data_IF_528402827820
#
_entry.id   IF_528402827820
#
_cell.length_a   1.000
_cell.length_b   1.000
_cell.length_c   1.000
_cell.angle_alpha   90.00
_cell.angle_beta   90.00
_cell.angle_gamma   90.00
#
_symmetry.space_group_name_H-M   'P 1'
#
loop_
_entity.id
_entity.type
_entity.pdbx_description
1 polymer ?
#
# COMPACT_ATOMS: atom_id res chain seq x y z
N UNK A 1 -11.55 -6.75 14.18
CA UNK A 1 -10.31 -6.94 14.74
C UNK A 1 -8.90 -6.93 13.13
N UNK A 2 -9.12 -5.71 12.26
CA UNK A 2 -8.21 -5.39 11.89
C UNK A 2 -6.47 -5.31 12.06
N UNK A 3 -5.99 -5.02 13.21
CA UNK A 3 -4.96 -4.54 13.91
C UNK A 3 -3.61 -5.59 13.87
N UNK A 4 -3.94 -6.71 13.25
CA UNK A 4 -2.97 -8.02 12.94
C UNK A 4 -2.81 -8.23 11.72
N UNK A 5 -2.79 -7.72 10.61
CA UNK A 5 -2.24 -7.62 9.51
C UNK A 5 -1.12 -6.81 9.30
N UNK A 6 0.20 -7.70 9.30
CA UNK A 6 1.67 -7.30 8.66
C UNK A 6 1.99 -6.93 7.26
N UNK A 7 1.49 -5.65 7.13
CA UNK A 7 2.37 -5.82 5.67
C UNK A 7 3.44 -5.29 5.37
N UNK A 8 4.24 -6.60 5.43
CA UNK A 8 5.87 -6.88 4.86
C UNK A 8 5.93 -6.17 3.21
N UNK A 9 5.61 -4.84 3.34
CA UNK A 9 6.35 -4.33 2.11
C UNK A 9 7.92 -4.50 1.67
N UNK A 10 8.34 -5.02 2.60
CA UNK A 10 10.25 -5.25 2.62
C UNK A 10 10.16 -6.71 1.87
N UNK A 11 9.42 -7.47 1.98
CA UNK A 11 9.06 -8.91 1.83
C UNK A 11 8.47 -8.74 0.30
N UNK A 12 7.70 -7.78 0.12
CA UNK A 12 6.72 -7.69 -1.39
C UNK A 12 7.66 -7.20 -2.61
N UNK A 13 8.82 -5.88 -1.99
CA UNK A 13 9.95 -5.36 -2.51
C UNK A 13 10.82 -6.71 -2.83
N UNK A 14 11.28 -7.75 -1.56
CA UNK A 14 12.40 -8.06 -1.89
C UNK A 14 11.59 -9.78 -2.50
N UNK A 15 10.90 -9.94 -2.84
CA UNK A 15 10.00 -10.67 -3.84
C UNK A 15 9.90 -10.06 -5.41
N UNK A 16 10.13 -8.96 -5.46
CA UNK A 16 9.69 -8.24 -7.11
C UNK A 16 10.71 -9.30 -7.56
N UNK A 17 12.38 -8.86 -7.65
CA UNK A 17 13.56 -10.01 -8.16
C UNK A 17 12.99 -11.12 -8.63
N UNK A 18 12.40 -12.15 -7.52
CA UNK A 18 12.01 -13.53 -7.52
C UNK A 18 10.91 -13.28 -8.09
N UNK A 19 10.14 -12.55 -8.25
CA UNK A 19 8.81 -12.43 -9.28
C UNK A 19 8.99 -12.20 -10.74
N UNK A 20 9.94 -11.71 -10.47
CA UNK A 20 10.62 -11.69 -12.11
C UNK A 20 10.85 -13.35 -12.74
N UNK A 21 11.53 -13.95 -11.82
CA UNK A 21 11.65 -15.27 -12.31
C UNK A 21 10.27 -15.68 -12.97
N UNK A 22 9.45 -15.49 -12.29
CA UNK A 22 7.36 -16.05 -12.12
C UNK A 22 6.94 -14.96 -13.58
N UNK A 23 7.69 -13.90 -14.17
CA UNK A 23 7.54 -13.02 -15.20
C UNK A 23 8.18 -13.71 -16.24
N UNK A 24 9.50 -14.17 -16.06
CA UNK A 24 10.09 -14.98 -17.42
C UNK A 24 9.41 -16.39 -17.78
N UNK A 25 8.64 -16.87 -16.58
CA UNK A 25 7.72 -17.94 -17.35
C UNK A 25 6.38 -17.59 -18.04
N UNK A 26 6.06 -16.37 -18.25
CA UNK A 26 4.84 -15.51 -18.34
C UNK A 26 5.18 -15.11 -19.36
N UNK A 27 6.31 -14.87 -19.84
CA UNK A 27 7.09 -13.53 -20.82
C UNK A 27 7.61 -13.88 -22.19
N UNK A 28 7.68 -14.93 -22.49
CA UNK A 28 7.75 -15.69 -23.69
C UNK A 28 6.58 -15.00 -24.55
N UNK A 29 6.17 -13.99 -25.35
CA UNK A 29 5.27 -13.87 -26.26
C UNK A 29 4.40 -15.61 -26.33
N UNK A 30 3.14 -15.09 -26.71
CA UNK A 30 2.34 -16.77 -26.96
C UNK A 30 2.70 -17.73 -26.12
N UNK A 31 1.72 -17.94 -24.67
CA UNK A 31 2.16 -18.85 -24.40
C UNK A 31 0.48 -19.47 -23.32
N UNK A 32 0.13 -20.66 -23.06
CA UNK A 32 -1.34 -20.67 -23.48
C UNK A 32 -2.36 -20.53 -21.70
N UNK A 33 -3.21 -19.87 -21.43
CA UNK A 33 -4.12 -19.89 -20.55
C UNK A 33 -3.86 -20.98 -20.36
N UNK A 34 -3.47 -21.27 -18.90
CA UNK A 34 -2.80 -22.41 -17.72
C UNK A 34 -4.31 -22.53 -17.17
N UNK A 35 -4.77 -23.09 -17.40
CA UNK A 35 -6.31 -23.59 -17.44
C UNK A 35 -6.63 -24.60 -16.45
N UNK A 36 -5.69 -25.48 -15.97
CA UNK A 36 -5.37 -26.98 -14.81
C UNK A 36 -3.77 -26.97 -13.78
N UNK A 37 -4.26 -27.07 -12.72
CA UNK A 37 -2.93 -27.34 -11.81
C UNK A 37 -2.45 -28.79 -11.86
N UNK A 38 -1.53 -28.34 -12.35
CA UNK A 38 -0.94 -29.71 -12.35
C UNK A 38 0.52 -29.98 -11.30
N UNK A 39 1.05 -31.17 -11.20
CA UNK A 39 2.02 -31.20 -10.38
C UNK A 39 3.61 -30.52 -10.75
N UNK A 40 3.73 -30.48 -11.24
CA UNK A 40 4.71 -29.38 -12.16
C UNK A 40 5.04 -28.08 -10.87
N UNK A 41 3.19 -27.55 -11.49
CA UNK A 41 3.36 -26.28 -10.75
C UNK A 41 3.07 -25.81 -8.95
N UNK A 42 3.00 -27.24 -8.56
CA UNK A 42 2.65 -27.81 -6.96
C UNK A 42 4.48 -27.82 -6.59
N UNK A 43 5.28 -28.30 -7.25
CA UNK A 43 6.42 -28.90 -7.04
C UNK A 43 6.99 -27.56 -7.13
N UNK A 44 7.02 -26.77 -8.43
CA UNK A 44 7.36 -25.07 -8.28
C UNK A 44 7.16 -24.61 -7.23
N UNK A 45 6.04 -24.13 -6.75
CA UNK A 45 5.60 -23.47 -5.60
C UNK A 45 6.23 -23.79 -4.11
N UNK A 46 6.19 -25.34 -4.29
CA UNK A 46 7.21 -25.66 -2.56
C UNK A 46 8.51 -25.35 -2.85
N UNK A 47 9.51 -25.58 -3.96
CA UNK A 47 10.72 -24.98 -4.16
C UNK A 47 10.63 -23.33 -3.76
N UNK A 48 9.79 -22.54 -4.00
CA UNK A 48 9.71 -20.88 -3.32
C UNK A 48 9.22 -20.72 -2.04
N UNK A 49 8.49 -21.70 -1.58
CA UNK A 49 7.92 -21.71 0.15
C UNK A 49 7.86 -23.04 0.25
N UNK A 50 8.77 -23.27 0.75
CA UNK A 50 9.06 -25.13 1.63
C UNK A 50 7.37 -25.24 2.32
N UNK A 51 7.39 -24.09 3.04
CA UNK A 51 5.96 -24.38 3.72
C UNK A 51 4.97 -25.27 3.04
N UNK A 52 4.68 -25.05 2.09
CA UNK A 52 3.52 -25.46 1.61
C UNK A 52 3.86 -27.19 1.23
N UNK A 53 4.91 -28.06 1.42
CA UNK A 53 5.09 -29.37 1.55
C UNK A 53 4.20 -30.14 1.91
N UNK A 54 3.66 -29.33 3.18
CA UNK A 54 3.08 -29.96 4.22
C UNK A 54 1.92 -30.20 3.71
N UNK A 55 0.97 -29.75 2.49
CA UNK A 55 -0.19 -29.79 1.61
C UNK A 55 -0.18 -30.80 0.95
N UNK A 56 -1.75 -31.73 1.29
CA UNK A 56 -1.57 -32.88 -0.34
C UNK A 56 -2.13 -32.09 -1.39
N UNK A 57 -2.18 -33.09 -2.40
CA UNK A 57 -2.26 -32.42 -4.04
C UNK A 57 -3.78 -32.40 -3.56
N UNK A 58 -4.65 -33.08 -2.81
CA UNK A 58 -5.93 -32.57 -2.90
C UNK A 58 -6.47 -31.45 -2.15
N UNK A 59 -5.80 -31.26 -1.01
CA UNK A 59 -5.64 -29.47 -0.08
C UNK A 59 -6.05 -28.65 -1.66
N UNK A 60 -5.04 -28.87 -2.16
CA UNK A 60 -4.42 -27.97 -3.32
C UNK A 60 -5.20 -28.10 -4.82
N UNK A 61 -5.65 -28.77 -5.34
CA UNK A 61 -6.85 -29.13 -5.68
C UNK A 61 -8.43 -28.27 -5.53
N UNK A 62 -8.92 -28.72 -4.25
CA UNK A 62 -9.89 -27.85 -3.66
C UNK A 62 -9.89 -26.86 -3.01
N UNK A 63 -8.50 -25.97 -2.82
CA UNK A 63 -9.04 -24.61 -2.83
C UNK A 63 -8.80 -24.01 -4.39
N UNK A 64 -7.77 -24.49 -5.26
CA UNK A 64 -7.46 -24.36 -6.84
C UNK A 64 -8.96 -24.35 -7.38
N UNK A 65 -9.73 -25.15 -7.20
CA UNK A 65 -11.07 -25.34 -8.20
C UNK A 65 -11.95 -24.14 -7.17
N UNK A 66 -12.17 -24.02 -5.98
CA UNK A 66 -12.59 -23.03 -5.00
C UNK A 66 -12.52 -21.54 -5.54
N UNK A 67 -11.10 -21.41 -5.98
CA UNK A 67 -10.57 -19.72 -6.68
C UNK A 67 -11.08 -19.72 -8.17
N UNK A 68 -10.75 -21.00 -9.03
CA UNK A 68 -11.31 -21.26 -10.21
C UNK A 68 -12.39 -20.65 -10.39
N UNK A 69 -13.70 -21.50 -9.88
CA UNK A 69 -14.97 -21.25 -9.68
C UNK A 69 -15.56 -19.83 -9.41
N UNK A 70 -14.74 -18.82 -8.66
CA UNK A 70 -14.41 -17.74 -8.29
C UNK A 70 -13.86 -16.57 -9.53
N UNK A 71 -13.60 -17.29 -11.17
CA UNK A 71 -12.69 -16.77 -11.73
C UNK A 71 -11.38 -16.19 -11.54
N UNK A 72 -10.55 -16.76 -10.91
CA UNK A 72 -9.57 -16.84 -10.76
C UNK A 72 -8.65 -17.23 -11.09
N UNK A 73 -7.57 -17.35 -12.37
CA UNK A 73 -6.66 -17.84 -12.86
C UNK A 73 -5.83 -19.16 -12.22
N UNK A 74 -5.67 -19.84 -12.65
CA UNK A 74 -4.34 -21.09 -11.76
C UNK A 74 -2.64 -19.86 -11.66
N UNK A 75 -2.46 -19.63 -12.51
CA UNK A 75 -1.83 -18.71 -12.06
C UNK A 75 -1.18 -17.31 -10.99
N UNK A 76 -2.82 -16.67 -10.99
CA UNK A 76 -3.38 -16.05 -9.72
C UNK A 76 -3.18 -16.33 -8.57
N UNK A 77 -3.80 -18.06 -8.99
CA UNK A 77 -4.50 -19.01 -7.62
C UNK A 77 -2.45 -19.65 -7.19
N UNK A 78 -1.76 -19.78 -7.79
CA UNK A 78 -0.46 -19.85 -7.51
C UNK A 78 0.44 -18.88 -6.25
N UNK A 79 0.32 -17.24 -7.06
CA UNK A 79 0.56 -16.25 -6.11
C UNK A 79 -0.06 -16.33 -4.85
N UNK A 80 -1.18 -16.21 -4.93
CA UNK A 80 -2.01 -16.13 -3.96
C UNK A 80 -1.35 -17.06 -2.81
N UNK A 81 -1.44 -18.50 -3.07
CA UNK A 81 -0.54 -19.65 -1.93
C UNK A 81 1.10 -19.42 -1.46
N UNK A 82 1.27 -19.20 -2.77
CA UNK A 82 3.03 -18.69 -2.15
C UNK A 82 2.81 -17.80 -1.18
N UNK A 83 2.13 -16.19 -1.34
CA UNK A 83 2.17 -15.52 -0.73
C UNK A 83 1.91 -15.62 0.88
N UNK A 84 0.40 -16.42 0.49
CA UNK A 84 -0.19 -16.74 1.60
C UNK A 84 -0.61 -18.07 1.91
N UNK A 85 0.47 -19.03 1.95
CA UNK A 85 0.33 -20.68 2.49
C UNK A 85 -1.10 -20.93 3.91
N UNK A 86 -1.08 -20.33 4.21
CA UNK A 86 -2.35 -20.11 5.26
C UNK A 86 -3.53 -20.37 4.50
N UNK A 87 -4.02 -19.90 3.18
CA UNK A 87 -5.29 -20.25 2.71
C UNK A 87 -5.30 -21.20 1.77
N UNK A 88 -4.64 -22.29 1.89
CA UNK A 88 -4.83 -23.63 2.07
C UNK A 88 -5.43 -24.35 3.03
N UNK A 89 -5.02 -24.21 3.87
CA UNK A 89 -5.80 -24.78 5.29
C UNK A 89 -7.40 -24.50 5.42
N UNK A 90 -8.25 -23.48 4.72
CA UNK A 90 -9.09 -23.07 4.97
C UNK A 90 -10.09 -23.93 4.41
N UNK A 91 -11.38 -23.74 4.47
CA UNK A 91 -12.39 -24.77 4.05
C UNK A 91 -12.82 -23.50 2.87
N UNK A 92 -13.57 -24.70 1.58
CA UNK A 92 -14.09 -23.50 0.61
C UNK A 92 -15.14 -22.19 1.12
N UNK A 93 -16.52 -22.55 2.09
CA UNK A 93 -16.80 -21.32 2.51
C UNK A 93 -16.17 -20.15 3.17
N UNK A 94 -15.12 -21.05 4.09
CA UNK A 94 -14.25 -19.71 4.33
C UNK A 94 -13.19 -18.47 3.44
N UNK A 95 -13.04 -19.77 2.52
CA UNK A 95 -12.64 -18.74 1.02
C UNK A 95 -13.52 -18.03 0.30
N UNK A 96 -14.57 -18.90 -0.31
CA UNK A 96 -15.83 -17.72 -0.89
C UNK A 96 -16.18 -17.03 0.17
N UNK A 97 -16.19 -16.68 1.11
CA UNK A 97 -17.14 -15.55 2.28
C UNK A 97 -15.84 -14.53 1.92
N UNK A 98 -14.65 -15.03 2.17
CA UNK A 98 -13.41 -13.96 1.84
C UNK A 98 -13.57 -13.01 0.92
N UNK A 99 -13.74 -13.75 -0.09
CA UNK A 99 -14.37 -12.89 -2.03
C UNK A 99 -15.09 -12.53 -1.74
N UNK A 100 -16.52 -13.04 -1.42
CA UNK A 100 -17.74 -12.05 -1.15
C UNK A 100 -17.50 -10.86 -0.57
N UNK A 101 -16.84 -11.41 0.92
CA UNK A 101 -16.81 -9.53 1.66
C UNK A 101 -15.82 -8.65 0.35
N UNK A 102 -14.67 -8.57 0.36
CA UNK A 102 -13.69 -8.01 -1.11
C UNK A 102 -14.71 -7.46 -2.16
N UNK A 103 -15.71 -8.21 -2.75
CA UNK A 103 -16.50 -8.48 -3.90
C UNK A 103 -17.80 -6.92 -3.39
N UNK A 104 -18.22 -6.85 -2.38
CA UNK A 104 -18.92 -5.96 -1.68
C UNK A 104 -18.48 -4.27 -1.69
N UNK A 105 -16.98 -4.08 -1.71
CA UNK A 105 -16.18 -3.21 -1.90
C UNK A 105 -16.79 -2.66 -3.73
N UNK A 106 -16.60 -3.49 -4.65
CA UNK A 106 -17.35 -2.88 -5.62
C UNK A 106 -16.01 -2.22 -6.22
N UNK A 107 -14.87 -2.87 -6.58
CA UNK A 107 -13.94 -2.30 -7.23
C UNK A 107 -14.37 -2.95 -8.92
N UNK A 108 -14.91 -3.93 -9.04
CA UNK A 108 -14.95 -5.12 -10.20
C UNK A 108 -14.08 -6.26 -9.81
N UNK A 109 -14.55 -7.25 -10.73
CA UNK A 109 -13.38 -8.49 -10.38
C UNK A 109 -12.28 -8.49 -10.54
N UNK A 110 -11.69 -8.20 -12.25
CA UNK A 110 -10.50 -8.24 -12.80
C UNK A 110 -9.91 -6.92 -12.02
N UNK A 111 -10.26 -6.22 -10.80
CA UNK A 111 -9.61 -5.20 -9.97
C UNK A 111 -9.22 -6.32 -8.67
N UNK A 112 -10.71 -6.59 -8.31
CA UNK A 112 -10.46 -7.17 -7.04
C UNK A 112 -9.07 -8.52 -7.16
N UNK A 113 -9.64 -9.23 -7.96
CA UNK A 113 -8.07 -10.60 -8.41
C UNK A 113 -6.81 -10.25 -8.26
N UNK A 114 -6.59 -8.68 -9.13
CA UNK A 114 -5.36 -7.96 -9.22
C UNK A 114 -4.72 -7.67 -7.59
N UNK A 115 -6.06 -7.21 -7.08
CA UNK A 115 -5.43 -6.83 -5.99
C UNK A 115 -4.84 -7.99 -4.89
N UNK A 116 -5.78 -8.84 -4.69
CA UNK A 116 -5.77 -10.35 -3.61
C UNK A 116 -4.69 -10.90 -4.07
N UNK A 117 -4.15 -11.38 -5.67
CA UNK A 117 -3.30 -11.63 -6.49
C UNK A 117 -2.16 -11.11 -5.83
N UNK A 118 -1.89 -9.56 -5.41
CA UNK A 118 -0.51 -8.78 -5.01
C UNK A 118 -0.17 -8.70 -3.11
N UNK A 119 -1.75 -8.84 -2.90
CA UNK A 119 -1.67 -8.94 -1.46
C UNK A 119 -2.49 -9.92 -0.77
N UNK A 120 -2.13 -11.22 -0.75
CA UNK A 120 -2.68 -12.61 -0.57
C UNK A 120 -2.85 -12.44 1.22
N UNK A 121 -2.17 -11.49 1.93
CA UNK A 121 -2.76 -11.55 3.60
C UNK A 121 -4.39 -10.60 3.62
N UNK A 122 -4.61 -10.15 2.56
CA UNK A 122 -5.82 -9.32 2.66
C UNK A 122 -6.96 -10.29 2.42
N UNK A 123 -7.06 -11.55 2.25
CA UNK A 123 -7.84 -12.31 2.34
C UNK A 123 -8.11 -13.07 3.67
N UNK A 124 -6.78 -12.39 4.84
CA UNK A 124 -7.20 -12.66 6.55
C UNK A 124 -8.31 -11.39 6.43
N UNK A 125 -8.88 -10.75 6.09
CA UNK A 125 -10.11 -9.68 6.42
C UNK A 125 -11.49 -10.50 6.53
N UNK A 126 -11.56 -10.73 7.84
CA UNK A 126 -13.09 -11.56 7.80
C UNK A 126 -14.16 -10.58 8.45
N UNK A 127 -13.83 -9.42 8.90
CA UNK A 127 -14.52 -7.95 9.53
C UNK A 127 -15.47 -7.36 8.16
N UNK A 128 -16.58 -7.38 7.43
CA UNK A 128 -16.91 -6.99 6.81
C UNK A 128 -17.25 -5.97 6.90
N UNK A 129 -17.98 -5.51 7.91
CA UNK A 129 -18.60 -4.08 8.29
C UNK A 129 -17.40 -2.76 8.43
N UNK A 130 -16.49 -3.79 8.96
CA UNK A 130 -15.65 -2.74 9.36
C UNK A 130 -14.55 -2.81 8.04
N UNK A 131 -14.36 -3.94 7.45
CA UNK A 131 -13.87 -3.53 5.81
C UNK A 131 -14.59 -2.03 5.33
N UNK A 132 -15.57 -2.41 4.85
CA UNK A 132 -16.55 -1.66 4.47
C UNK A 132 -16.94 0.03 4.90
N UNK A 133 -17.15 0.43 6.20
CA UNK A 133 -16.90 1.15 7.18
C UNK A 133 -15.68 2.28 6.19
N UNK A 134 -14.60 1.42 5.99
CA UNK A 134 -12.82 2.27 6.20
C UNK A 134 -12.99 2.39 4.69
N UNK A 135 -13.36 1.48 4.10
CA UNK A 135 -13.47 1.52 2.36
C UNK A 135 -14.49 2.48 1.93
N UNK A 136 -15.28 3.18 2.43
CA UNK A 136 -16.12 3.82 2.38
C UNK A 136 -15.75 5.42 3.15
N UNK A 137 -15.11 5.40 4.39
CA UNK A 137 -14.12 6.49 4.16
C UNK A 137 -13.14 6.92 3.43
N UNK A 138 -12.46 5.98 2.83
CA UNK A 138 -11.54 6.11 1.75
C UNK A 138 -12.34 6.08 0.63
N UNK A 139 -13.19 6.27 0.30
CA UNK A 139 -13.75 6.53 -0.97
C UNK A 139 -14.28 8.02 -0.75
N UNK A 140 -14.83 8.33 0.71
CA UNK A 140 -15.01 9.80 0.61
C UNK A 140 -13.72 11.01 0.17
N UNK A 141 -12.48 10.42 0.46
CA UNK A 141 -12.14 11.01 0.60
C UNK A 141 -10.99 11.19 -0.88
N UNK A 142 -10.82 10.15 -1.65
CA UNK A 142 -10.32 9.97 -2.95
C UNK A 142 -11.40 9.86 -3.96
N UNK A 143 -12.78 9.88 -3.74
CA UNK A 143 -13.87 10.07 -4.51
C UNK A 143 -14.56 8.59 -5.28
N UNK A 144 -13.76 8.04 -5.90
CA UNK A 144 -14.02 6.72 -6.72
C UNK A 144 -13.55 5.86 -6.24
N UNK A 145 -14.21 4.55 -6.35
CA UNK A 145 -13.96 3.18 -6.18
C UNK A 145 -12.49 2.62 -6.75
N UNK A 146 -12.52 3.02 -8.13
CA UNK A 146 -11.41 3.01 -8.76
C UNK A 146 -9.58 3.57 -8.39
N UNK A 147 -10.19 4.74 -7.47
CA UNK A 147 -8.88 5.56 -6.80
C UNK A 147 -8.87 4.59 -4.95
N UNK A 148 -9.74 4.31 -4.66
CA UNK A 148 -9.56 3.50 -3.40
C UNK A 148 -8.74 2.05 -3.95
N UNK A 149 -8.77 1.47 -4.97
CA UNK A 149 -8.17 0.29 -5.28
C UNK A 149 -6.88 0.83 -5.39
N UNK A 150 -7.06 2.07 -6.65
CA UNK A 150 -5.10 2.38 -6.87
C UNK A 150 -4.12 2.42 -5.28
N UNK A 151 -5.13 3.22 -4.53
CA UNK A 151 -4.54 3.50 -3.49
C UNK A 151 -4.09 2.26 -2.05
N UNK A 152 -4.94 1.01 -2.19
CA UNK A 152 -4.59 0.12 -2.05
C UNK A 152 -3.63 -1.07 -2.66
N UNK A 153 -3.66 -0.60 -3.76
CA UNK A 153 -2.00 -0.94 -4.88
C UNK A 153 -1.11 -0.77 -4.52
N UNK A 154 -0.92 0.69 -4.10
CA UNK A 154 0.76 1.14 -3.72
C UNK A 154 0.74 1.00 -2.03
N UNK A 155 -0.57 0.93 -1.26
CA UNK A 155 -0.49 1.28 -0.03
C UNK A 155 -1.44 0.23 0.54
N UNK A 156 -0.88 -0.63 0.68
CA UNK A 156 -1.99 -1.77 1.29
C UNK A 156 -2.66 -2.14 2.29
N UNK A 157 -1.26 -1.35 3.45
CA UNK A 157 -1.11 -1.23 4.70
C UNK A 157 -2.34 0.05 5.27
N UNK A 158 -2.59 0.36 4.26
CA UNK A 158 -3.88 1.55 5.02
C UNK A 158 -5.22 0.95 5.54
N UNK A 159 -5.48 -0.19 4.84
CA UNK A 159 -6.40 -1.13 5.78
C UNK A 159 -6.36 -0.74 6.79
N UNK A 160 -5.08 -1.73 7.62
CA UNK A 160 -5.01 -1.37 8.91
C UNK A 160 -4.45 -0.34 9.83
N UNK A 161 -4.64 1.16 9.17
CA UNK A 161 -4.38 2.15 10.01
C UNK A 161 -5.46 2.60 10.49
N UNK A 162 -5.27 3.28 11.68
CA UNK A 162 -6.54 4.19 12.22
C UNK A 162 -6.90 5.18 11.23
N UNK A 163 -8.43 5.59 10.82
CA UNK A 163 -8.85 7.15 9.80
C UNK A 163 -8.28 7.98 10.67
N UNK A 164 -8.02 8.33 11.71
CA UNK A 164 -7.64 9.13 12.21
C UNK A 164 -5.90 10.03 11.08
N UNK A 165 -5.22 9.09 11.87
CA UNK A 165 -3.73 9.01 11.08
C UNK A 165 -3.78 9.11 9.88
N UNK A 166 -4.81 8.14 8.56
CA UNK A 166 -4.96 8.30 7.06
C UNK A 166 -5.63 9.69 6.45
N UNK A 167 -6.25 10.38 8.15
CA UNK A 167 -6.85 11.53 7.51
C UNK A 167 -5.57 12.98 7.44
N UNK A 168 -4.87 12.86 8.97
CA UNK A 168 -3.97 13.56 9.34
C UNK A 168 -2.90 13.74 7.98
N UNK A 169 -2.63 12.62 7.09
CA UNK A 169 -1.80 12.01 6.22
C UNK A 169 -2.18 12.70 5.16
N UNK A 170 -3.60 12.62 4.53
CA UNK A 170 -4.48 13.39 3.46
C UNK A 170 -4.66 14.56 3.50
N UNK A 171 -5.11 15.24 4.13
CA UNK A 171 -4.69 16.47 4.90
C UNK A 171 -3.34 17.54 4.58
N UNK A 172 -2.36 16.81 5.01
CA UNK A 172 -1.13 17.18 4.53
C UNK A 172 -1.21 17.15 3.49
N UNK A 173 -1.09 16.08 2.32
CA UNK A 173 -1.01 16.06 1.04
C UNK A 173 -2.05 17.15 -0.10
N UNK A 174 -2.89 17.16 0.82
CA UNK A 174 -4.35 17.82 0.06
C UNK A 174 -4.32 19.35 0.26
N UNK A 175 -4.09 19.63 1.93
CA UNK A 175 -4.31 20.97 1.88
C UNK A 175 -3.00 22.23 2.17
N UNK A 176 -1.81 20.92 2.39
CA UNK A 176 -0.39 21.96 3.13
C UNK A 176 0.32 21.85 1.30
N UNK A 177 0.44 20.27 0.96
CA UNK A 177 1.10 20.14 0.00
C UNK A 177 0.39 20.40 -1.80
N UNK A 178 -1.16 20.94 -1.68
CA UNK A 178 -1.59 21.30 -2.58
C UNK A 178 -1.93 20.27 -3.62
N UNK A 179 -1.76 18.61 -3.38
CA UNK A 179 -1.77 18.21 -4.32
C UNK A 179 -3.23 17.34 -4.58
N UNK A 180 -3.50 17.08 -6.15
CA UNK A 180 -4.58 16.57 -6.62
C UNK A 180 -4.53 14.89 -5.98
N UNK A 181 -5.57 14.03 -5.70
CA UNK A 181 -5.81 12.59 -5.73
C UNK A 181 -5.27 11.79 -6.39
N UNK A 182 -5.20 12.37 -8.08
CA UNK A 182 -5.20 11.30 -8.94
C UNK A 182 -3.17 10.70 -8.32
N UNK A 183 -2.54 11.85 -8.21
CA UNK A 183 -0.96 11.84 -8.03
C UNK A 183 -1.03 11.45 -6.65
N UNK A 184 -1.76 11.69 -5.31
CA UNK A 184 -1.21 10.87 -3.90
C UNK A 184 -1.73 9.08 -3.91
N UNK A 185 -2.87 8.91 -5.14
CA UNK A 185 -2.92 7.44 -4.96
C UNK A 185 -2.32 6.92 -6.34
N UNK A 186 -1.18 7.03 -6.79
CA UNK A 186 -0.24 6.65 -7.54
C UNK A 186 1.40 6.57 -6.43
N UNK A 187 0.82 7.16 -5.66
CA UNK A 187 2.53 6.92 -4.56
C UNK A 187 1.99 5.69 -3.42
N UNK A 188 3.19 5.88 -2.92
CA UNK A 188 3.39 5.11 -1.75
C UNK A 188 2.90 5.66 -0.28
N UNK A 189 2.73 7.24 -0.22
CA UNK A 189 2.75 8.19 0.96
C UNK A 189 1.91 7.94 1.62
N UNK A 190 0.87 6.90 1.54
CA UNK A 190 0.66 6.79 3.15
C UNK A 190 0.69 5.33 3.58
N UNK A 191 1.35 4.32 3.19
CA UNK A 191 2.61 3.60 3.70
C UNK A 191 4.01 4.53 4.66
N UNK A 192 4.31 5.53 4.13
CA UNK A 192 5.51 6.06 5.15
C UNK A 192 4.90 6.59 6.23
N UNK A 193 6.37 6.54 7.35
CA UNK A 193 5.78 7.23 8.81
C UNK A 193 5.49 8.41 8.62
N UNK A 194 4.21 9.26 9.00
CA UNK A 194 3.74 10.44 9.24
C UNK A 194 4.77 11.68 9.25
N UNK A 195 5.94 11.30 10.25
CA UNK A 195 7.03 12.05 10.51
C UNK A 195 8.03 12.55 9.22
N UNK A 196 8.21 11.11 9.08
CA UNK A 196 9.37 11.10 7.66
C UNK A 196 8.40 11.97 6.32
N UNK A 197 7.41 11.76 5.92
CA UNK A 197 6.40 12.09 4.99
C UNK A 197 6.73 13.80 5.39
N UNK A 198 6.15 14.58 6.65
CA UNK A 198 6.48 15.70 7.08
C UNK A 198 7.84 16.12 6.81
N UNK A 199 9.05 15.20 7.09
CA UNK A 199 10.11 15.59 7.36
C UNK A 199 11.08 15.72 5.49
N UNK A 200 10.35 15.29 4.86
CA UNK A 200 10.83 15.07 3.15
C UNK A 200 10.45 16.10 2.57
N UNK A 201 8.82 16.54 2.84
CA UNK A 201 8.62 17.96 2.29
C UNK A 201 9.14 19.10 3.25
N UNK A 202 9.15 19.56 4.32
CA UNK A 202 9.68 20.34 5.23
C UNK A 202 11.23 20.57 4.67
N UNK A 203 12.32 19.55 4.13
CA UNK A 203 13.33 19.88 3.70
C UNK A 203 13.56 20.10 2.11
N UNK A 204 12.29 19.39 1.62
CA UNK A 204 11.89 20.01 -0.37
C UNK A 204 11.73 21.36 0.27
N UNK A 205 10.93 21.92 0.81
CA UNK A 205 10.34 23.60 0.85
C UNK A 205 11.74 24.58 1.69
N UNK A 206 12.50 24.16 2.20
CA UNK A 206 13.52 24.93 2.87
C UNK A 206 14.35 25.17 1.50
N UNK A 207 14.81 23.99 1.24
CA UNK A 207 15.46 24.50 -0.47
C UNK A 207 15.33 24.87 -1.34
N UNK A 208 14.09 25.18 -1.36
CA UNK A 208 12.97 25.74 -2.25
C UNK A 208 12.83 24.83 -3.92
N UNK A 209 13.03 23.69 -3.88
CA UNK A 209 12.83 22.30 -4.22
C UNK A 209 10.95 22.15 -4.60
N UNK A 210 10.19 22.74 -3.77
CA UNK A 210 8.78 22.36 -3.27
C UNK A 210 8.41 23.50 -3.64
N UNK A 211 7.12 24.13 -3.89
CA UNK A 211 6.46 25.24 -4.10
C UNK A 211 4.91 24.67 -4.17
N UNK A 212 4.28 24.92 -2.51
CA UNK A 212 3.25 24.81 -2.79
C UNK A 212 2.03 25.91 -3.99
N UNK A 213 1.01 24.97 -4.91
CA UNK A 213 0.69 25.99 -5.63
C UNK A 213 -0.23 26.64 -5.08
N UNK A 214 -0.81 27.98 -5.65
CA UNK A 214 -1.50 28.59 -4.97
C UNK A 214 -2.86 28.33 -5.28
N UNK A 215 -3.84 28.93 -4.33
CA UNK A 215 -5.40 28.32 -4.61
C UNK A 215 -6.14 28.81 -5.55
N UNK A 216 -5.75 29.28 -6.23
CA UNK A 216 -6.32 29.76 -7.86
C UNK A 216 -5.37 29.64 -8.79
N UNK A 217 -4.52 29.07 -8.75
CA UNK A 217 -3.55 28.23 -9.94
C UNK A 217 -4.59 27.27 -10.68
N UNK A 218 -4.19 27.37 -12.00
CA UNK A 218 -4.77 26.45 -13.20
C UNK A 218 -4.26 25.15 -12.58
N UNK A 219 -5.36 23.83 -12.71
CA UNK A 219 -4.45 22.51 -11.98
C UNK A 219 -3.76 22.13 -13.72
N UNK A 220 -4.07 22.28 -14.28
CA UNK A 220 -3.54 22.06 -16.14
C UNK A 220 -1.89 23.15 -16.13
N UNK A 221 -1.66 24.08 -15.13
CA UNK A 221 -0.58 24.84 -15.09
C UNK A 221 0.54 23.81 -14.76
N UNK A 222 2.01 23.62 -15.51
CA UNK A 222 2.87 22.59 -15.05
C UNK A 222 3.83 23.13 -13.65
N UNK A 223 4.14 22.39 -12.98
CA UNK A 223 4.73 22.69 -11.72
C UNK A 223 6.13 22.09 -12.06
N UNK A 224 7.07 22.92 -11.40
CA UNK A 224 8.57 22.42 -11.14
C UNK A 224 9.12 20.91 -9.96
N UNK A 225 7.80 21.33 -8.82
CA UNK A 225 7.69 20.28 -7.77
C UNK A 225 8.39 19.16 -8.24
N UNK A 226 8.88 18.06 -7.38
CA UNK A 226 8.82 16.69 -7.82
C UNK A 226 7.39 15.80 -7.43
N UNK A 227 7.77 15.06 -8.41
CA UNK A 227 6.11 14.40 -8.00
C UNK A 227 6.19 13.31 -6.94
N UNK A 228 5.00 12.94 -6.16
CA UNK A 228 5.05 12.44 -4.95
C UNK A 228 5.92 11.14 -4.97
N UNK A 229 5.47 10.41 -5.78
CA UNK A 229 6.27 9.07 -5.78
C UNK A 229 8.12 9.66 -5.63
N UNK A 230 8.08 10.39 -6.20
CA UNK A 230 9.87 10.86 -6.63
C UNK A 230 9.80 11.35 -4.48
N UNK A 231 9.30 11.54 -4.43
CA UNK A 231 9.22 11.96 -2.54
C UNK A 231 9.26 10.99 -1.83
N UNK A 232 8.74 9.89 -2.28
CA UNK A 232 8.12 8.86 -1.00
C UNK A 232 8.29 7.59 -1.47
N UNK A 233 8.30 7.51 -2.76
CA UNK A 233 8.79 5.73 -3.07
C UNK A 233 10.49 5.56 -2.93
N UNK A 234 10.95 6.53 -2.36
CA UNK A 234 12.62 6.50 -3.08
C UNK A 234 13.14 6.42 -1.43
N UNK A 235 14.32 5.84 -1.67
CA UNK A 235 14.98 5.40 -0.68
C UNK A 235 15.80 6.87 -0.03
N UNK A 236 16.11 7.04 1.28
CA UNK A 236 16.70 8.13 1.71
C UNK A 236 18.04 8.27 0.95
N UNK A 237 18.73 7.22 0.69
CA UNK A 237 19.89 7.88 -0.36
C UNK A 237 19.14 8.57 -1.34
N UNK A 238 18.23 7.62 -2.14
CA UNK A 238 18.16 8.59 -3.55
C UNK A 238 17.19 10.01 -3.42
N UNK A 239 16.18 9.82 -2.58
CA UNK A 239 15.33 11.20 -1.97
C UNK A 239 16.22 12.29 -2.07
N UNK A 240 17.77 12.12 -1.14
CA UNK A 240 18.63 13.29 -0.94
C UNK A 240 19.54 13.54 -2.05
N UNK A 241 20.33 12.25 -2.42
CA UNK A 241 21.35 12.80 -3.82
C UNK A 241 20.71 12.84 -5.00
N UNK A 242 19.56 12.50 -5.78
CA UNK A 242 18.79 12.69 -6.71
C UNK A 242 17.86 13.60 -6.88
N UNK A 243 16.94 13.49 -5.81
CA UNK A 243 15.85 14.71 -5.96
C UNK A 243 16.03 15.59 -4.93
N UNK A 244 16.93 16.04 -3.76
CA UNK A 244 17.17 16.66 -3.29
C UNK A 244 18.78 17.60 -3.37
N UNK A 245 19.43 17.12 -4.59
CA UNK A 245 20.46 17.46 -5.32
C UNK A 245 21.87 17.36 -3.81
N UNK A 246 21.92 17.05 -2.40
CA UNK A 246 22.69 16.74 -1.56
C UNK A 246 22.92 15.65 -1.16
N UNK A 247 23.63 15.70 -0.38
CA UNK A 247 24.09 13.79 0.77
C UNK A 247 23.11 13.92 1.34
N UNK A 248 23.57 12.46 1.60
CA UNK A 248 22.64 11.82 2.54
C UNK A 248 23.02 12.35 3.92
N UNK A 249 24.34 12.33 4.47
CA UNK A 249 24.49 13.14 5.55
C UNK A 249 23.89 14.82 6.03
N UNK A 250 23.79 15.21 4.93
CA UNK A 250 23.27 16.68 5.06
C UNK A 250 21.68 16.03 5.24
N UNK A 251 20.97 15.29 4.77
CA UNK A 251 19.87 14.39 5.02
C UNK A 251 19.44 14.11 6.55
N UNK A 252 20.53 13.33 6.92
CA UNK A 252 19.86 13.22 8.25
C UNK A 252 20.51 13.94 9.02
N UNK A 253 21.56 14.83 9.12
CA UNK A 253 21.77 16.21 9.53
C UNK A 253 20.14 16.76 9.90
N UNK A 254 19.69 16.79 9.09
CA UNK A 254 18.56 18.06 8.71
C UNK A 254 17.56 17.07 9.71
N UNK A 255 17.37 15.46 9.16
CA UNK A 255 16.44 15.15 9.97
C UNK A 255 16.50 15.14 11.83
N UNK A 256 17.45 15.26 12.08
CA UNK A 256 17.49 15.57 13.49
C UNK A 256 17.32 16.71 14.04
N UNK A 257 17.83 17.68 13.31
CA UNK A 257 17.20 19.05 13.52
C UNK A 257 15.66 19.33 13.55
N UNK A 258 14.93 18.87 12.47
CA UNK A 258 13.80 18.81 12.38
C UNK A 258 12.99 18.22 13.20
N UNK A 259 13.69 16.91 13.64
CA UNK A 259 12.55 16.33 14.67
C UNK A 259 12.93 17.17 16.42
N UNK A 260 13.72 18.17 16.53
CA UNK A 260 14.25 18.70 17.37
C UNK A 260 13.28 20.12 17.44
N UNK A 261 13.37 20.87 16.58
CA UNK A 261 12.41 22.01 16.02
C UNK A 261 10.62 21.38 16.25
N UNK A 262 10.31 20.04 16.03
CA UNK A 262 8.93 20.04 16.52
C UNK A 262 8.53 19.51 17.59
N UNK A 263 9.68 18.87 18.17
CA UNK A 263 9.55 18.84 20.03
C UNK A 263 9.82 20.33 21.05
N UNK A 264 9.97 21.39 20.50
CA UNK A 264 10.50 22.68 20.82
C UNK A 264 9.16 23.08 20.47
N UNK A 265 8.46 23.16 19.66
CA UNK A 265 7.22 23.90 19.34
C UNK A 265 5.60 23.16 19.94
N UNK A 266 5.74 21.95 20.23
CA UNK A 266 4.57 21.26 20.78
C UNK A 266 4.92 21.44 21.99
N UNK A 267 6.27 21.54 22.79
CA UNK A 267 6.86 22.45 24.09
C UNK A 267 5.74 23.67 24.53
N UNK A 268 5.80 24.64 23.73
CA UNK A 268 5.64 25.87 23.41
C UNK A 268 4.30 26.27 23.45
N UNK A 269 3.71 25.17 22.25
CA UNK A 269 1.83 25.23 22.16
C UNK A 269 1.41 24.42 23.45
N UNK A 270 2.00 23.41 24.37
CA UNK A 270 1.19 23.57 25.40
C UNK A 270 1.42 24.19 26.59
N UNK A 271 2.33 25.30 26.41
CA UNK A 271 3.06 25.68 27.93
C UNK A 271 2.22 26.94 27.71
N UNK A 272 1.29 27.39 26.67
CA UNK A 272 0.77 28.48 25.95
C UNK A 272 -0.62 28.39 26.41
N UNK A 273 -1.25 27.01 26.06
CA UNK A 273 -2.01 26.38 26.78
C UNK A 273 -2.58 26.48 28.62
N UNK A 274 -1.43 25.94 28.95
CA UNK A 274 -1.61 26.13 30.50
C UNK A 274 -2.10 27.32 30.56
N UNK A 275 -1.05 28.69 30.30
CA UNK A 275 -1.35 29.51 30.66
C UNK A 275 -2.53 30.64 30.48
N UNK A 276 -3.87 29.69 29.47
CA UNK A 276 -4.61 30.25 29.13
C UNK A 276 -5.71 30.05 30.01
N UNK A 277 -5.44 28.87 31.10
CA UNK A 277 -6.37 29.03 32.01
C UNK A 277 -6.64 29.43 33.49
N UNK A 278 -6.06 30.34 33.67
CA UNK A 278 -5.55 31.00 34.67
C UNK A 278 -6.21 32.67 34.88
N UNK A 279 -7.25 32.75 33.54
CA UNK A 279 -7.29 34.24 33.70
C UNK A 279 -9.23 33.95 33.76
N UNK A 280 -9.78 33.08 34.59
CA UNK A 280 -11.25 33.38 34.72
C UNK A 280 -11.65 33.97 36.59
#
# INVERSE_FOLDING_TARGET
MIRKLVFNAKVVLKQQPKFQLVKHLATNSESPKIVQLQQIHIDEAVKLEPNLSIFTSEVWRRAHETFQNHGLETGNFLRIVTGNPGVLRRTPDKIINSLEIWRACQFGENLLHLLLTKYPELLDVSDSHQLLSHIGFLKSRVSTSKNVWKLLMNSPDVIAQPEEVVEEKLNLMVDVMRLEVPEIVKSCALTLPFEELRCRHAFLLRLGLFKPRPLKADPDEPTTNPKLYQITDTSEKTFATKICHVTLPEFEAFKELYAKELEGKSRRSKEAEDLSDDED
#
